data_IF_459015690254
#
_entry.id   IF_459015690254
#
_cell.length_a   1.000
_cell.length_b   1.000
_cell.length_c   1.000
_cell.angle_alpha   90.00
_cell.angle_beta   90.00
_cell.angle_gamma   90.00
#
_symmetry.space_group_name_H-M   'P 1'
#
loop_
_entity.id
_entity.type
_entity.pdbx_description
1 polymer ?
#
# COMPACT_ATOMS: atom_id res chain seq x y z
N UNK A 1 -20.41 -2.53 -11.58
CA UNK A 1 -19.19 -3.49 -11.33
C UNK A 1 -17.81 -2.64 -11.87
N UNK A 2 -17.95 -1.67 -12.01
CA UNK A 2 -16.56 -0.88 -12.16
C UNK A 2 -16.20 -0.13 -11.09
N UNK A 3 -16.68 -0.16 -10.07
CA UNK A 3 -16.58 0.93 -9.01
C UNK A 3 -15.24 -0.25 -8.31
N UNK A 4 -15.47 -1.36 -8.03
CA UNK A 4 -15.03 -2.28 -7.09
C UNK A 4 -13.17 -1.93 -7.37
N UNK A 5 -12.36 -2.16 -8.63
CA UNK A 5 -11.16 -2.20 -8.96
C UNK A 5 -10.63 -0.77 -8.99
N UNK A 6 -11.24 0.34 -9.00
CA UNK A 6 -10.87 1.90 -8.52
C UNK A 6 -11.05 1.66 -7.04
N UNK A 7 -12.15 1.55 -6.24
CA UNK A 7 -11.79 0.88 -4.74
C UNK A 7 -10.60 0.58 -4.63
N UNK A 8 -10.48 -0.52 -4.94
CA UNK A 8 -9.54 -1.44 -4.43
C UNK A 8 -8.26 -0.88 -4.77
N UNK A 9 -8.09 -0.10 -6.13
CA UNK A 9 -6.90 0.43 -6.53
C UNK A 9 -6.15 1.75 -5.12
N UNK A 10 -7.34 2.59 -5.19
CA UNK A 10 -7.10 4.26 -4.29
C UNK A 10 -7.00 3.27 -3.04
N UNK A 11 -7.63 2.40 -2.06
CA UNK A 11 -6.95 1.28 -0.93
C UNK A 11 -5.43 1.11 -0.61
N UNK A 12 -5.12 0.31 -2.02
CA UNK A 12 -3.58 -0.05 -1.75
C UNK A 12 -2.85 1.38 -2.66
N UNK A 13 -3.55 2.05 -2.58
CA UNK A 13 -2.71 3.67 -3.04
C UNK A 13 -2.47 4.01 -1.62
N UNK A 14 -3.69 4.29 -0.90
CA UNK A 14 -3.70 4.99 0.21
C UNK A 14 -2.64 4.14 1.43
N UNK A 15 -2.85 2.94 1.33
CA UNK A 15 -2.05 1.91 2.13
C UNK A 15 -0.78 2.06 2.47
N UNK A 16 -0.40 1.89 0.78
CA UNK A 16 1.10 1.74 0.18
C UNK A 16 1.82 3.73 0.78
N UNK A 17 1.18 4.41 0.87
CA UNK A 17 1.64 5.54 1.04
C UNK A 17 1.82 5.81 2.49
N UNK A 18 0.36 5.52 3.19
CA UNK A 18 0.62 5.46 4.36
C UNK A 18 1.97 4.73 5.23
N UNK A 19 2.27 3.43 3.91
CA UNK A 19 3.63 2.63 5.08
C UNK A 19 4.62 3.65 4.34
N UNK A 20 4.94 3.89 3.19
CA UNK A 20 6.43 4.68 2.90
C UNK A 20 6.53 5.43 3.88
N UNK A 21 5.61 6.98 4.00
CA UNK A 21 5.33 8.18 4.00
C UNK A 21 5.74 8.24 6.22
N UNK A 22 5.43 6.47 6.66
CA UNK A 22 5.20 6.54 8.36
C UNK A 22 4.22 7.35 8.63
N UNK A 23 2.92 7.77 8.03
CA UNK A 23 1.85 8.30 8.46
C UNK A 23 1.54 7.82 9.88
N UNK A 24 1.67 8.84 10.63
CA UNK A 24 1.15 8.70 12.02
C UNK A 24 1.77 7.66 12.97
N UNK A 25 3.04 7.10 12.36
CA UNK A 25 3.94 6.02 13.05
C UNK A 25 3.20 4.60 12.57
N UNK A 26 2.86 5.07 11.45
CA UNK A 26 2.16 3.34 10.71
C UNK A 26 2.63 2.28 10.61
N UNK A 27 3.87 2.71 10.42
CA UNK A 27 5.15 1.46 10.02
C UNK A 27 5.25 1.21 11.59
N UNK A 28 5.76 2.14 12.12
CA UNK A 28 6.22 1.38 13.59
C UNK A 28 5.69 0.99 14.37
N UNK A 29 4.09 0.99 14.47
CA UNK A 29 3.13 0.27 14.69
C UNK A 29 2.79 -1.09 14.20
N UNK A 30 2.99 -1.44 12.95
CA UNK A 30 2.89 -2.53 12.11
C UNK A 30 4.13 -3.15 12.66
N UNK A 31 5.44 -2.43 13.14
CA UNK A 31 6.83 -3.12 13.29
C UNK A 31 6.54 -3.30 14.48
N UNK A 32 5.76 -3.14 15.43
CA UNK A 32 5.54 -3.26 16.68
C UNK A 32 4.88 -4.53 17.09
N UNK A 33 4.14 -4.77 15.99
CA UNK A 33 2.81 -5.82 16.30
C UNK A 33 3.14 -7.06 16.01
N UNK A 34 2.46 -8.26 17.47
CA UNK A 34 2.68 -9.52 17.13
C UNK A 34 2.59 -10.20 16.09
N UNK A 35 2.52 -9.56 15.10
CA UNK A 35 2.88 -10.47 13.62
C UNK A 35 4.20 -10.12 13.13
N UNK A 36 4.49 -8.92 13.77
CA UNK A 36 6.30 -8.90 13.35
C UNK A 36 7.05 -9.95 14.22
N UNK A 37 7.67 -10.92 13.53
CA UNK A 37 8.13 -11.77 14.29
C UNK A 37 9.52 -11.47 14.14
N UNK A 38 10.18 -10.48 14.16
CA UNK A 38 11.24 -9.96 14.30
C UNK A 38 11.12 -8.60 13.94
N UNK A 39 10.96 -7.82 15.46
CA UNK A 39 10.62 -6.56 15.67
C UNK A 39 12.21 -5.96 16.01
N UNK A 40 12.62 -4.59 15.17
CA UNK A 40 13.97 -3.98 15.14
C UNK A 40 15.27 -4.53 14.52
N UNK A 41 15.15 -5.24 13.63
CA UNK A 41 15.58 -5.67 12.23
C UNK A 41 16.05 -4.46 10.96
N UNK A 42 17.10 -3.71 11.00
CA UNK A 42 17.03 -2.18 10.19
C UNK A 42 16.93 -2.58 8.73
N UNK A 43 16.80 -4.38 8.08
CA UNK A 43 16.71 -4.93 6.74
C UNK A 43 14.83 -5.15 6.90
N UNK A 44 14.48 -5.20 8.10
CA UNK A 44 12.72 -5.19 7.93
C UNK A 44 12.68 -4.05 7.86
N UNK A 45 13.26 -2.95 8.19
CA UNK A 45 12.31 -1.13 7.83
C UNK A 45 12.87 -1.45 6.34
N UNK A 46 13.75 -1.87 5.67
CA UNK A 46 14.03 -1.14 4.78
C UNK A 46 12.84 -2.46 3.61
N UNK A 47 12.56 -3.55 4.11
CA UNK A 47 11.93 -4.37 3.39
C UNK A 47 10.39 -4.10 3.08
N UNK A 48 9.86 -3.30 4.71
CA UNK A 48 8.71 -2.74 4.20
C UNK A 48 8.50 -1.38 3.30
N UNK A 49 9.67 -0.55 3.44
CA UNK A 49 9.83 0.20 2.20
C UNK A 49 9.47 0.24 0.73
N UNK A 50 10.42 -1.52 0.79
CA UNK A 50 10.25 -1.81 -1.07
C UNK A 50 9.23 -2.18 -0.83
N UNK A 51 8.40 -2.91 -0.04
CA UNK A 51 6.93 -3.53 -0.29
C UNK A 51 6.24 -2.47 -0.24
N UNK A 52 5.98 -1.33 0.91
CA UNK A 52 5.43 -0.16 0.30
C UNK A 52 5.04 0.42 -0.92
N UNK A 53 6.42 0.61 -1.78
CA UNK A 53 6.34 1.40 -2.84
C UNK A 53 6.01 0.46 -4.19
N UNK A 54 6.61 -1.00 -4.20
CA UNK A 54 5.67 -1.70 -4.87
C UNK A 54 4.05 -1.30 -4.84
N UNK A 55 3.50 -1.82 -3.72
CA UNK A 55 2.36 -1.53 -3.54
C UNK A 55 1.47 -0.17 -3.82
N UNK A 56 2.26 0.74 -3.80
CA UNK A 56 1.95 1.86 -4.24
C UNK A 56 1.55 2.35 -5.94
N UNK A 57 3.10 1.27 -6.51
CA UNK A 57 3.09 1.30 -7.96
C UNK A 57 1.95 0.16 -8.17
N UNK A 58 1.50 -0.97 -7.86
CA UNK A 58 0.55 -2.17 -7.94
C UNK A 58 -0.81 -0.99 -8.21
N UNK A 59 -1.37 -0.20 -7.14
CA UNK A 59 -2.61 0.43 -7.05
C UNK A 59 -2.68 1.66 -8.08
N UNK A 60 -1.82 2.16 -8.22
CA UNK A 60 -1.46 3.44 -9.22
C UNK A 60 -2.13 2.47 -10.57
N UNK A 61 -1.59 1.46 -11.08
CA UNK A 61 -1.62 0.94 -12.10
C UNK A 61 -3.70 0.02 -11.88
N UNK A 62 -3.53 -0.52 -11.04
CA UNK A 62 -5.24 -0.81 -10.72
C UNK A 62 -6.07 0.34 -10.33
N UNK A 63 -6.06 1.49 -10.19
CA UNK A 63 -6.57 2.50 -10.25
C UNK A 63 -6.65 3.46 -11.51
N UNK A 64 -5.74 2.91 -12.46
CA UNK A 64 -5.84 3.85 -13.60
C UNK A 64 -6.23 2.50 -14.58
N UNK A 65 -6.14 1.60 -14.19
CA UNK A 65 -7.06 0.54 -15.14
C UNK A 65 -8.66 0.51 -14.96
N UNK A 66 -8.73 1.10 -13.33
CA UNK A 66 -10.37 1.17 -12.69
C UNK A 66 -10.96 2.19 -13.66
N UNK A 67 -10.37 3.76 -13.75
CA UNK A 67 -10.55 4.45 -14.25
C UNK A 67 -10.81 4.27 -15.95
N UNK A 68 -9.67 3.94 -16.58
CA UNK A 68 -10.31 4.13 -18.13
C UNK A 68 -11.57 2.67 -18.00
N UNK A 69 -11.76 1.53 -17.39
CA UNK A 69 -12.36 0.76 -17.53
C UNK A 69 -14.28 1.69 -17.59
N UNK A 70 -13.94 2.51 -16.48
CA UNK A 70 -15.35 3.22 -15.85
C UNK A 70 -15.43 4.29 -17.18
N UNK A 71 -14.80 4.64 -18.03
CA UNK A 71 -15.21 5.97 -18.65
C UNK A 71 -15.39 5.00 -20.52
N UNK A 72 -15.04 3.92 -20.38
CA UNK A 72 -15.08 3.04 -21.50
C UNK A 72 -16.25 2.01 -21.26
N UNK A 73 -17.05 1.92 -20.37
CA UNK A 73 -18.27 1.66 -19.76
C UNK A 73 -19.66 1.93 -20.03
#
# INVERSE_FOLDING_TARGET
MAVIPLLLGMGALALGLAVVTDYRGFRQRVLASRVNLRPGGAGIQMMFQVIGACVVGLGALVTLFGVMYFFLS
#
